data_IF_457243451788
#
_entry.id   IF_457243451788
#
_cell.length_a   1.000
_cell.length_b   1.000
_cell.length_c   1.000
_cell.angle_alpha   90.00
_cell.angle_beta   90.00
_cell.angle_gamma   90.00
#
_symmetry.space_group_name_H-M   'P 1'
#
loop_
_entity.id
_entity.type
_entity.pdbx_description
1 polymer ?
#
# COMPACT_ATOMS: atom_id res chain seq x y z
N UNK A 1 -25.06 9.18 -2.10
CA UNK A 1 -23.66 8.17 -2.66
C UNK A 1 -23.43 9.28 -1.38
N UNK A 2 -22.55 8.61 -0.82
CA UNK A 2 -21.62 8.88 0.55
C UNK A 2 -20.50 10.14 0.26
N UNK A 3 -20.81 11.14 0.83
CA UNK A 3 -19.48 12.00 0.41
C UNK A 3 -18.27 11.99 1.17
N UNK A 4 -18.01 11.02 1.99
CA UNK A 4 -17.01 10.43 2.60
C UNK A 4 -15.72 10.98 1.86
N UNK A 5 -15.43 10.63 0.34
CA UNK A 5 -14.52 10.63 -0.21
C UNK A 5 -14.40 11.96 -1.13
N UNK A 6 -13.28 12.87 -1.74
CA UNK A 6 -13.15 14.06 -2.31
C UNK A 6 -13.29 13.15 -4.13
N UNK A 7 -13.86 11.98 -4.02
CA UNK A 7 -13.90 11.68 -5.65
C UNK A 7 -13.01 12.31 -7.19
N UNK A 8 -11.57 11.95 -6.19
CA UNK A 8 -10.49 12.53 -7.28
C UNK A 8 -10.69 11.77 -8.71
N UNK A 9 -10.56 12.59 -9.50
CA UNK A 9 -10.61 11.63 -10.62
C UNK A 9 -9.80 12.29 -11.85
N UNK A 10 -8.53 12.55 -12.33
CA UNK A 10 -7.95 13.21 -12.80
C UNK A 10 -7.68 12.60 -14.28
N UNK A 11 -7.81 13.44 -15.50
CA UNK A 11 -7.73 12.74 -16.57
C UNK A 11 -6.78 13.56 -17.51
N UNK A 12 -5.74 12.09 -18.44
CA UNK A 12 -4.77 13.03 -19.14
C UNK A 12 -5.17 12.72 -20.24
N UNK A 13 -4.98 13.64 -21.41
CA UNK A 13 -5.03 13.15 -22.96
C UNK A 13 -3.66 12.89 -23.35
N UNK A 14 -3.83 11.05 -24.44
CA UNK A 14 -2.60 10.29 -24.73
C UNK A 14 -3.11 10.17 -25.88
N UNK A 15 -2.44 10.39 -26.85
CA UNK A 15 -2.87 9.83 -28.54
C UNK A 15 -4.43 10.64 -28.84
N UNK A 16 -5.27 11.51 -28.38
CA UNK A 16 -6.35 11.70 -28.70
C UNK A 16 -7.70 11.19 -27.48
N UNK A 17 -6.81 10.12 -26.58
CA UNK A 17 -7.41 9.60 -25.98
C UNK A 17 -7.75 9.84 -24.73
N UNK A 18 -8.63 9.98 -23.99
CA UNK A 18 -9.23 10.48 -22.55
C UNK A 18 -9.05 9.12 -21.27
N UNK A 19 -7.48 9.66 -20.56
CA UNK A 19 -6.98 8.68 -19.78
C UNK A 19 -7.32 8.59 -18.47
N UNK A 20 -7.74 8.24 -17.17
CA UNK A 20 -7.74 8.12 -15.77
C UNK A 20 -6.62 8.26 -15.49
N UNK A 21 -5.83 9.34 -14.80
CA UNK A 21 -3.80 9.60 -14.43
C UNK A 21 -4.08 9.06 -13.07
N UNK A 22 -5.11 10.12 -12.35
CA UNK A 22 -5.14 9.65 -11.01
C UNK A 22 -6.33 10.10 -10.15
N UNK A 23 -6.48 8.77 -9.55
CA UNK A 23 -7.68 8.83 -8.67
C UNK A 23 -7.34 8.57 -7.08
N UNK A 24 -8.68 8.46 -6.56
CA UNK A 24 -8.68 8.31 -4.80
C UNK A 24 -8.89 6.69 -4.74
N UNK A 25 -8.13 5.78 -4.19
CA UNK A 25 -8.49 4.40 -4.14
C UNK A 25 -8.19 3.86 -2.62
N UNK A 26 -8.20 2.72 -2.39
CA UNK A 26 -7.11 1.65 -1.11
C UNK A 26 -6.67 1.09 -1.49
N UNK A 27 -5.33 1.48 -0.87
CA UNK A 27 -4.05 0.76 -0.91
C UNK A 27 -3.79 -0.36 -0.08
N UNK A 28 -3.70 -1.58 -0.20
CA UNK A 28 -2.83 -2.39 1.03
C UNK A 28 -1.96 -3.32 0.43
N UNK A 29 -0.73 -2.44 1.37
CA UNK A 29 0.44 -3.22 0.83
C UNK A 29 1.16 -4.01 2.19
N UNK A 30 2.01 -5.19 1.84
CA UNK A 30 2.74 -5.60 2.75
C UNK A 30 4.28 -5.43 2.37
N UNK A 31 5.08 -5.24 3.81
CA UNK A 31 6.63 -5.53 3.26
C UNK A 31 8.03 -6.36 4.66
N UNK A 32 8.34 -7.34 3.51
CA UNK A 32 8.90 -8.42 4.35
C UNK A 32 10.46 -8.05 4.11
N UNK A 33 10.80 -8.48 4.86
CA UNK A 33 12.50 -9.17 4.99
C UNK A 33 12.72 -9.98 4.61
N UNK A 34 12.06 -10.95 3.62
CA UNK A 34 12.38 -12.22 3.54
C UNK A 34 12.81 -12.18 1.90
N UNK A 35 13.58 -13.12 1.18
CA UNK A 35 13.92 -13.68 -0.41
C UNK A 35 12.72 -14.02 -0.69
N UNK A 36 12.51 -13.37 -2.06
CA UNK A 36 11.54 -14.50 -2.46
C UNK A 36 11.04 -15.49 -2.65
N UNK A 37 12.23 -16.92 -2.66
CA UNK A 37 11.88 -18.09 -2.93
C UNK A 37 10.90 -18.43 -1.32
N UNK A 38 11.53 -17.91 -0.62
CA UNK A 38 10.65 -17.87 0.80
C UNK A 38 9.54 -17.40 1.04
N UNK A 39 9.00 -16.78 -0.06
CA UNK A 39 7.48 -16.26 0.62
C UNK A 39 7.02 -16.46 -0.97
N UNK A 40 7.23 -16.60 -2.05
CA UNK A 40 6.49 -17.23 -2.94
C UNK A 40 5.04 -17.81 -3.23
N UNK A 41 4.83 -18.56 -2.18
CA UNK A 41 4.06 -19.46 -2.26
C UNK A 41 2.95 -18.97 -1.22
N UNK A 42 3.19 -17.83 -0.46
CA UNK A 42 2.09 -16.55 0.67
C UNK A 42 1.69 -15.87 -0.64
N UNK A 43 2.82 -15.19 -1.40
CA UNK A 43 2.28 -14.28 -2.14
C UNK A 43 1.17 -14.77 -3.83
N UNK A 44 1.73 -16.10 -4.01
CA UNK A 44 0.48 -16.50 -4.75
C UNK A 44 -0.84 -16.84 -4.36
N UNK A 45 -0.78 -17.02 -3.07
CA UNK A 45 -2.00 -17.26 -2.34
C UNK A 45 -2.82 -16.06 -2.26
N UNK A 46 -1.89 -14.65 -1.87
CA UNK A 46 -2.42 -14.03 -1.72
C UNK A 46 -3.18 -12.93 -3.09
N UNK A 47 -2.11 -13.55 -3.98
CA UNK A 47 -2.75 -13.32 -5.65
C UNK A 47 -4.37 -13.39 -5.84
N UNK A 48 -4.37 -15.00 -5.44
CA UNK A 48 -5.41 -15.63 -5.77
C UNK A 48 -6.49 -15.42 -4.79
N UNK A 49 -6.35 -15.13 -3.86
CA UNK A 49 -7.08 -14.29 -2.73
C UNK A 49 -7.76 -13.12 -3.12
N UNK A 50 -6.80 -12.04 -3.73
CA UNK A 50 -6.85 -11.08 -4.35
C UNK A 50 -8.23 -11.14 -5.37
N UNK A 51 -7.72 -11.90 -6.32
CA UNK A 51 -8.62 -12.40 -7.51
C UNK A 51 -10.01 -12.76 -7.44
N UNK A 52 -9.99 -13.53 -6.39
CA UNK A 52 -11.19 -14.02 -6.11
C UNK A 52 -12.18 -13.03 -5.31
N UNK A 53 -11.63 -12.17 -4.57
CA UNK A 53 -12.35 -10.98 -4.13
C UNK A 53 -13.06 -9.47 -4.75
N UNK A 54 -12.10 -9.45 -6.31
CA UNK A 54 -12.73 -8.10 -7.39
C UNK A 54 -13.64 -9.12 -7.96
N UNK A 55 -14.22 -8.52 -9.09
CA UNK A 55 -14.57 -8.44 -10.15
C UNK A 55 -13.97 -9.52 -11.11
N UNK A 56 -14.07 -10.47 -11.54
CA UNK A 56 -13.86 -11.23 -12.99
C UNK A 56 -13.32 -9.92 -13.80
N UNK A 57 -12.94 -10.08 -14.99
CA UNK A 57 -11.87 -9.23 -15.61
C UNK A 57 -11.40 -8.04 -15.37
N UNK A 58 -11.57 -7.64 -13.51
CA UNK A 58 -10.74 -6.54 -13.35
C UNK A 58 -9.36 -6.30 -13.47
N UNK A 59 -8.58 -7.29 -13.88
CA UNK A 59 -7.32 -7.54 -14.38
C UNK A 59 -7.57 -7.88 -15.53
N UNK A 60 -7.46 -6.80 -16.35
CA UNK A 60 -6.46 -7.48 -18.13
C UNK A 60 -5.42 -7.82 -18.87
N UNK A 61 -4.71 -7.19 -17.79
CA UNK A 61 -3.37 -7.63 -18.50
C UNK A 61 -2.25 -7.74 -17.28
N UNK A 62 -0.81 -7.95 -17.39
CA UNK A 62 0.63 -7.83 -17.00
C UNK A 62 1.69 -7.55 -17.89
N UNK A 63 2.47 -7.14 -17.23
CA UNK A 63 3.42 -6.31 -17.79
C UNK A 63 4.92 -7.84 -17.46
N UNK A 64 5.33 -8.41 -18.43
CA UNK A 64 6.24 -9.50 -18.52
C UNK A 64 7.67 -8.81 -18.32
N UNK A 65 8.56 -9.88 -17.81
CA UNK A 65 9.90 -9.60 -17.68
C UNK A 65 10.81 -8.74 -18.51
N UNK A 66 10.26 -8.53 -19.61
CA UNK A 66 10.71 -7.62 -21.12
C UNK A 66 9.98 -6.37 -20.66
N UNK A 67 9.24 -5.94 -20.27
CA UNK A 67 8.27 -5.11 -20.11
C UNK A 67 7.43 -4.56 -21.04
N UNK A 68 6.76 -5.82 -21.96
CA UNK A 68 5.42 -5.67 -22.59
C UNK A 68 4.35 -6.41 -22.02
N UNK A 69 3.17 -5.41 -22.50
CA UNK A 69 1.87 -5.66 -21.90
C UNK A 69 1.38 -6.80 -22.76
N UNK A 70 1.23 -8.10 -21.67
CA UNK A 70 0.11 -9.31 -22.34
C UNK A 70 -0.82 -9.14 -21.50
N UNK A 71 -2.24 -10.30 -21.71
CA UNK A 71 -3.25 -10.01 -21.66
C UNK A 71 -3.57 -11.40 -20.23
N UNK A 72 -4.16 -11.16 -19.83
CA UNK A 72 -4.45 -12.19 -18.74
C UNK A 72 -5.88 -13.19 -18.90
N UNK A 73 -5.38 -13.88 -20.36
CA UNK A 73 -6.11 -15.19 -20.10
C UNK A 73 -5.37 -16.50 -19.58
N UNK A 74 -6.07 -17.69 -20.16
CA UNK A 74 -5.76 -18.79 -19.28
C UNK A 74 -4.04 -19.29 -19.36
N UNK A 75 -3.55 -18.79 -20.56
CA UNK A 75 -2.27 -18.54 -20.59
C UNK A 75 -1.06 -17.79 -19.97
N UNK A 76 -1.68 -16.86 -20.00
CA UNK A 76 -1.23 -15.14 -18.95
C UNK A 76 -1.17 -15.73 -17.52
N UNK A 77 -2.49 -16.03 -16.95
CA UNK A 77 -2.46 -16.53 -15.24
C UNK A 77 -1.50 -17.37 -15.42
N UNK A 78 -1.22 -18.66 -16.34
CA UNK A 78 -0.37 -19.62 -16.47
C UNK A 78 1.13 -19.00 -15.90
N UNK A 79 1.59 -18.06 -17.29
CA UNK A 79 2.96 -17.52 -17.21
C UNK A 79 3.02 -16.46 -15.54
N UNK A 80 2.00 -15.54 -14.88
CA UNK A 80 1.85 -15.48 -14.16
C UNK A 80 2.41 -15.90 -12.64
N UNK A 81 1.59 -17.33 -12.67
CA UNK A 81 1.91 -18.22 -11.71
C UNK A 81 3.27 -19.09 -11.81
N UNK A 82 4.11 -19.31 -13.35
CA UNK A 82 5.42 -19.63 -13.30
C UNK A 82 6.51 -18.41 -12.91
N UNK A 83 6.16 -17.22 -13.15
CA UNK A 83 6.97 -16.15 -12.33
C UNK A 83 7.10 -16.06 -11.48
N UNK A 84 5.65 -16.36 -10.40
CA UNK A 84 5.91 -16.16 -8.95
C UNK A 84 6.82 -17.77 -8.61
N UNK A 85 6.56 -19.03 -8.87
CA UNK A 85 6.77 -20.18 -8.47
C UNK A 85 8.41 -20.12 -8.99
N UNK A 86 9.11 -19.96 -9.78
CA UNK A 86 9.89 -20.49 -10.63
C UNK A 86 11.29 -19.59 -10.96
N UNK A 87 10.88 -17.84 -11.09
CA UNK A 87 11.90 -17.00 -11.02
C UNK A 87 12.95 -16.62 -9.37
N UNK A 88 13.95 -16.74 -9.63
CA UNK A 88 14.78 -16.26 -8.68
C UNK A 88 14.12 -14.96 -7.59
N UNK A 89 14.11 -13.80 -8.48
CA UNK A 89 13.02 -12.95 -8.28
C UNK A 89 12.04 -12.56 -9.14
N UNK A 90 10.73 -11.90 -8.39
CA UNK A 90 9.75 -11.45 -9.60
C UNK A 90 9.27 -10.23 -9.70
N UNK A 91 8.91 -9.67 -10.20
CA UNK A 91 8.32 -8.60 -10.52
C UNK A 91 6.89 -8.35 -11.08
N UNK A 92 6.00 -8.28 -11.07
CA UNK A 92 4.15 -8.41 -11.79
C UNK A 92 3.36 -7.38 -11.01
N UNK A 93 3.21 -6.36 -11.78
CA UNK A 93 2.24 -5.81 -12.15
C UNK A 93 0.78 -6.40 -12.79
N UNK A 94 -0.12 -6.29 -12.38
CA UNK A 94 -1.46 -6.46 -12.66
C UNK A 94 -2.41 -5.70 -12.64
N UNK A 95 -2.98 -5.11 -14.00
CA UNK A 95 -4.16 -3.93 -13.95
C UNK A 95 -4.44 -4.26 -14.70
N UNK A 96 -6.00 -3.29 -15.26
CA UNK A 96 -7.02 -3.67 -16.29
C UNK A 96 -6.32 -3.36 -17.52
N UNK A 97 -5.58 -2.43 -17.68
CA UNK A 97 -4.60 -1.83 -18.30
C UNK A 97 -3.90 -1.24 -18.66
N UNK A 98 -2.62 -0.95 -19.41
CA UNK A 98 -1.61 -0.83 -19.14
C UNK A 98 -0.79 0.68 -18.96
N UNK A 99 -1.72 1.54 -19.10
CA UNK A 99 -1.46 3.50 -18.83
C UNK A 99 -2.88 3.79 -18.37
N UNK A 100 -3.84 3.07 -17.71
CA UNK A 100 -4.83 3.59 -16.91
C UNK A 100 -5.11 3.13 -15.51
N UNK A 101 -5.50 3.92 -14.68
CA UNK A 101 -5.16 4.24 -13.45
C UNK A 101 -7.26 3.71 -12.82
N UNK A 102 -7.37 2.46 -12.99
CA UNK A 102 -8.68 2.32 -13.04
C UNK A 102 -9.15 2.03 -11.84
N UNK A 103 -7.97 1.51 -10.90
CA UNK A 103 -8.29 1.07 -9.53
C UNK A 103 -8.01 0.28 -8.84
N UNK A 104 -7.89 -1.31 -9.55
CA UNK A 104 -7.55 -2.69 -9.14
C UNK A 104 -6.78 -2.76 -10.14
N UNK A 105 -4.90 -3.51 -9.17
CA UNK A 105 -3.73 -3.05 -9.36
C UNK A 105 -3.30 -4.13 -8.38
N UNK A 106 -2.29 -5.11 -8.94
CA UNK A 106 -1.68 -6.10 -8.16
C UNK A 106 -0.25 -5.98 -8.34
N UNK A 107 0.82 -5.49 -7.52
CA UNK A 107 2.22 -5.09 -7.64
C UNK A 107 2.84 -6.58 -6.69
N UNK A 108 3.67 -6.80 -7.38
CA UNK A 108 4.60 -7.68 -6.19
C UNK A 108 5.57 -7.85 -6.71
N UNK A 109 6.57 -7.63 -5.50
CA UNK A 109 8.20 -7.05 -6.24
C UNK A 109 8.86 -8.20 -5.37
N UNK A 110 9.10 -9.82 -5.57
CA UNK A 110 9.86 -10.30 -5.04
C UNK A 110 11.44 -10.32 -5.07
N UNK A 111 12.27 -9.69 -4.47
CA UNK A 111 13.15 -9.34 -4.18
C UNK A 111 14.37 -11.11 -3.84
N UNK A 112 15.55 -11.60 -4.71
CA UNK A 112 16.29 -12.08 -4.46
C UNK A 112 17.20 -12.47 -3.30
N UNK A 113 16.63 -11.72 -1.84
CA UNK A 113 17.78 -10.91 -1.12
C UNK A 113 18.78 -12.00 -0.84
N UNK A 114 18.37 -13.74 -0.94
CA UNK A 114 19.39 -14.46 -0.31
C UNK A 114 20.31 -15.07 -1.48
N UNK A 115 20.62 -14.33 -2.90
CA UNK A 115 20.76 -14.92 -3.79
C UNK A 115 22.57 -14.43 -3.71
N UNK A 116 23.77 -15.25 -3.88
CA UNK A 116 25.21 -14.86 -3.88
C UNK A 116 25.11 -13.98 -5.09
N UNK A 117 24.42 -13.68 -6.34
CA UNK A 117 24.92 -12.84 -6.87
C UNK A 117 24.11 -11.70 -7.45
N UNK A 118 23.13 -11.21 -6.11
CA UNK A 118 22.22 -10.18 -5.51
C UNK A 118 22.63 -8.90 -4.62
N UNK A 119 23.56 -8.42 -5.37
CA UNK A 119 24.22 -7.41 -3.74
C UNK A 119 22.74 -6.42 -3.24
N UNK A 120 22.08 -7.34 -2.52
CA UNK A 120 20.83 -6.63 -1.82
C UNK A 120 21.47 -5.87 -0.62
N UNK A 121 20.43 -4.20 -0.83
CA UNK A 121 20.57 -3.32 0.25
C UNK A 121 20.02 -3.48 1.39
N UNK A 122 20.73 -3.63 3.00
CA UNK A 122 19.90 -4.00 4.39
C UNK A 122 18.90 -2.95 4.33
N UNK A 123 18.29 -2.34 3.78
CA UNK A 123 16.67 -1.67 3.48
C UNK A 123 16.23 -2.28 2.43
N UNK A 124 16.34 -2.97 1.97
CA UNK A 124 15.69 -3.78 0.54
C UNK A 124 14.71 -4.50 1.32
N UNK A 125 13.22 -4.72 0.46
CA UNK A 125 12.39 -5.31 0.96
C UNK A 125 11.34 -6.30 -0.58
N UNK A 126 10.79 -7.12 -0.39
CA UNK A 126 10.11 -7.78 -1.12
C UNK A 126 8.47 -7.38 -0.53
N UNK A 127 8.18 -6.87 -1.39
CA UNK A 127 6.35 -6.30 -1.08
C UNK A 127 5.45 -6.90 -2.15
N UNK A 128 4.17 -6.46 -1.44
CA UNK A 128 2.87 -6.97 -1.88
C UNK A 128 1.76 -6.00 -1.76
N UNK A 129 1.67 -5.39 -2.98
CA UNK A 129 0.62 -4.45 -2.79
C UNK A 129 -0.82 -4.35 -3.82
N UNK A 130 -1.83 -4.15 -3.15
CA UNK A 130 -3.59 -4.55 -3.94
C UNK A 130 -3.83 -2.84 -3.64
N UNK A 131 -4.58 -2.77 -5.00
CA UNK A 131 -5.32 -2.03 -5.05
C UNK A 131 -6.80 -1.99 -5.63
N UNK A 132 -7.84 -1.03 -4.74
CA UNK A 132 -9.21 -1.23 -4.82
C UNK A 132 -9.89 0.21 -5.17
N UNK A 133 -10.51 0.22 -6.01
CA UNK A 133 -11.40 1.03 -6.17
C UNK A 133 -11.92 2.15 -4.83
N UNK A 134 -11.99 3.48 -4.63
CA UNK A 134 -13.53 3.84 -3.98
C UNK A 134 -15.00 3.61 -3.72
N UNK A 135 -14.96 3.11 -4.55
CA UNK A 135 -16.11 2.35 -5.37
C UNK A 135 -16.33 1.07 -4.71
N UNK A 136 -15.40 -0.04 -4.39
CA UNK A 136 -15.34 -0.88 -3.62
C UNK A 136 -15.61 -1.22 -2.42
N UNK A 137 -15.38 -0.10 -2.07
CA UNK A 137 -14.91 0.19 -0.29
C UNK A 137 -16.59 1.12 -0.17
N UNK A 138 -17.03 1.58 -0.88
CA UNK A 138 -18.08 1.96 -0.86
C UNK A 138 -19.67 1.13 -0.93
N UNK A 139 -18.89 0.20 -1.80
CA UNK A 139 -20.47 -1.03 -2.11
C UNK A 139 -20.19 -2.33 -0.64
N UNK A 140 -19.34 -2.35 -0.50
CA UNK A 140 -18.42 -3.47 0.44
C UNK A 140 -18.75 -3.58 1.94
N UNK A 141 -18.05 -1.99 1.79
CA UNK A 141 -17.97 -1.26 3.38
C UNK A 141 -16.74 -1.86 3.93
N UNK A 142 -16.01 -1.32 4.93
CA UNK A 142 -14.71 -1.03 5.71
C UNK A 142 -15.17 -2.53 6.27
N UNK A 143 -15.53 -3.25 6.52
CA UNK A 143 -15.44 -4.38 7.73
C UNK A 143 -14.86 -5.37 6.38
N UNK A 144 -15.45 -5.89 4.62
CA UNK A 144 -15.25 -6.25 4.23
C UNK A 144 -13.70 -5.97 3.33
N UNK A 145 -12.92 -4.63 3.37
CA UNK A 145 -11.95 -4.22 3.09
C UNK A 145 -11.23 -4.34 4.27
N UNK A 146 -11.37 -4.51 5.20
CA UNK A 146 -10.39 -4.82 6.43
C UNK A 146 -10.54 -6.43 6.94
N UNK A 147 -11.61 -7.33 6.36
CA UNK A 147 -11.17 -8.64 6.10
C UNK A 147 -10.57 -9.23 5.27
N UNK A 148 -10.28 -8.53 3.70
CA UNK A 148 -9.57 -8.74 2.39
C UNK A 148 -8.02 -8.39 3.22
N UNK A 149 -7.97 -7.31 4.02
CA UNK A 149 -6.53 -6.90 4.21
C UNK A 149 -6.10 -8.03 4.86
N UNK A 150 -6.81 -8.41 5.91
CA UNK A 150 -6.09 -9.56 7.03
C UNK A 150 -6.11 -11.17 6.13
N UNK A 151 -6.84 -11.08 5.34
CA UNK A 151 -6.70 -13.05 4.22
C UNK A 151 -5.56 -12.40 3.99
N UNK A 152 -5.52 -11.03 3.27
CA UNK A 152 -4.06 -11.12 2.63
C UNK A 152 -2.84 -11.40 2.86
N UNK A 153 -2.90 -10.63 4.15
CA UNK A 153 -1.59 -10.91 4.99
C UNK A 153 -1.25 -11.56 5.55
N UNK A 154 -2.77 -13.15 5.57
CA UNK A 154 -2.24 -13.81 6.44
C UNK A 154 -1.47 -14.83 6.64
N UNK A 155 -0.85 -15.65 5.37
CA UNK A 155 0.17 -15.93 5.29
C UNK A 155 1.42 -15.54 4.78
N UNK A 156 1.74 -14.21 4.38
CA UNK A 156 2.89 -13.75 4.35
C UNK A 156 3.33 -12.75 5.64
N UNK A 157 4.74 -13.04 6.00
CA UNK A 157 5.80 -13.01 7.07
C UNK A 157 6.37 -11.75 6.91
N UNK A 158 5.84 -10.76 6.74
CA UNK A 158 5.58 -9.25 6.94
C UNK A 158 6.11 -8.79 7.88
N UNK A 159 6.95 -7.57 8.15
CA UNK A 159 7.54 -7.22 8.56
C UNK A 159 6.73 -5.59 9.29
N UNK A 160 6.01 -5.61 8.34
CA UNK A 160 4.62 -3.89 8.38
C UNK A 160 4.29 -4.15 7.40
N UNK A 161 3.08 -3.51 7.23
CA UNK A 161 1.89 -2.88 6.22
C UNK A 161 1.13 -2.08 6.22
N UNK A 162 0.32 -1.70 5.48
CA UNK A 162 -0.98 -0.99 6.14
C UNK A 162 -1.92 -1.34 4.74
N UNK A 163 -2.84 -0.76 5.11
CA UNK A 163 -4.80 -0.40 4.47
C UNK A 163 -4.90 0.77 4.62
N UNK A 164 -5.35 1.81 3.60
CA UNK A 164 -5.87 3.13 3.57
C UNK A 164 -6.25 3.51 2.87
N UNK A 165 -6.74 4.78 2.55
CA UNK A 165 -6.90 5.83 1.51
C UNK A 165 -5.68 6.19 1.20
N UNK A 166 -5.16 6.20 -0.77
CA UNK A 166 -4.04 6.62 -1.42
C UNK A 166 -4.49 7.37 -2.59
N UNK A 167 -4.17 8.22 -3.06
CA UNK A 167 -3.63 8.26 -4.21
C UNK A 167 -2.89 7.73 -4.97
N UNK A 168 -4.19 6.89 -6.07
CA UNK A 168 -3.54 5.71 -6.91
C UNK A 168 -3.47 6.77 -8.20
N UNK A 169 -1.95 6.27 -8.81
CA UNK A 169 -1.42 7.00 -10.06
C UNK A 169 -0.39 6.01 -10.71
N UNK A 170 -0.05 6.31 -11.90
CA UNK A 170 1.26 5.68 -12.37
C UNK A 170 2.62 6.64 -12.42
N UNK A 171 3.82 6.03 -11.27
CA UNK A 171 4.32 6.48 -11.07
C UNK A 171 5.50 6.89 -12.07
N UNK A 172 5.51 6.35 -12.94
CA UNK A 172 6.15 6.71 -14.56
C UNK A 172 6.03 7.51 -15.17
N UNK A 173 4.55 8.23 -15.44
CA UNK A 173 3.90 9.14 -15.83
C UNK A 173 4.70 10.90 -14.98
N UNK A 174 5.06 11.71 -16.24
CA UNK A 174 6.07 12.81 -15.55
C UNK A 174 4.67 13.72 -15.03
N UNK A 175 4.64 14.46 -14.32
CA UNK A 175 4.23 15.64 -13.91
C UNK A 175 2.84 15.49 -12.82
N UNK A 176 2.60 14.02 -12.65
CA UNK A 176 1.60 14.12 -11.95
C UNK A 176 1.55 13.85 -10.29
N UNK A 177 2.56 13.98 -10.04
CA UNK A 177 2.91 14.71 -8.46
C UNK A 177 2.64 15.91 -7.93
N UNK A 178 3.12 16.57 -9.11
CA UNK A 178 3.01 18.44 -8.90
C UNK A 178 1.45 18.51 -8.67
N UNK A 179 0.19 17.60 -9.17
CA UNK A 179 -1.04 18.24 -9.32
C UNK A 179 -1.56 17.32 -7.39
N UNK A 180 -1.25 16.26 -7.59
CA UNK A 180 -1.24 15.02 -6.30
C UNK A 180 -0.88 16.21 -4.79
N UNK A 181 0.57 16.90 -5.41
CA UNK A 181 0.35 17.91 -3.99
C UNK A 181 -0.68 19.03 -3.82
N UNK A 182 -1.40 19.48 -4.13
CA UNK A 182 -2.07 20.33 -4.09
C UNK A 182 -3.50 19.50 -3.72
N UNK A 183 -3.74 18.57 -3.23
CA UNK A 183 -4.90 17.16 -2.98
C UNK A 183 -4.56 17.26 -1.61
N UNK A 184 -3.16 16.67 -1.78
CA UNK A 184 -2.75 15.98 -0.63
C UNK A 184 -2.56 16.47 0.82
N UNK A 185 -2.52 17.66 1.05
CA UNK A 185 -2.21 18.49 1.85
C UNK A 185 -3.90 19.17 2.03
N UNK A 186 -5.29 19.06 1.35
CA UNK A 186 -6.22 19.02 1.60
C UNK A 186 -6.84 17.98 2.10
N UNK A 187 -6.06 16.57 1.56
CA UNK A 187 -6.79 15.92 2.50
C UNK A 187 -5.55 14.51 2.97
N UNK A 188 -5.45 14.97 4.10
CA UNK A 188 -3.74 14.42 4.62
C UNK A 188 -4.12 13.10 4.87
N UNK A 189 -5.41 12.77 5.48
CA UNK A 189 -5.73 10.76 5.20
C UNK A 189 -5.51 10.25 3.97
N UNK A 190 -5.35 10.68 2.70
CA UNK A 190 -5.28 10.02 1.63
C UNK A 190 -3.53 10.21 1.20
N UNK A 191 -3.09 8.73 1.40
CA UNK A 191 -1.72 9.04 1.30
C UNK A 191 -0.81 8.60 0.03
N UNK A 192 0.25 9.10 -0.28
CA UNK A 192 1.11 9.00 -1.64
C UNK A 192 1.80 7.46 -1.55
N UNK A 193 1.46 6.51 -2.40
CA UNK A 193 2.38 5.43 -2.64
C UNK A 193 3.81 6.11 -3.24
N UNK A 194 4.72 5.29 -2.92
CA UNK A 194 6.29 5.32 -3.54
C UNK A 194 6.74 3.97 -2.81
N UNK A 195 6.11 2.68 -3.78
CA UNK A 195 6.31 1.69 -3.91
C UNK A 195 8.01 1.27 -4.33
N UNK A 196 8.53 2.24 -5.13
CA UNK A 196 9.97 1.97 -5.66
C UNK A 196 10.67 2.33 -4.60
N UNK A 197 10.55 3.71 -3.51
CA UNK A 197 11.44 4.46 -3.14
C UNK A 197 11.11 3.12 -1.34
N UNK A 198 10.08 3.06 -0.85
CA UNK A 198 9.70 2.06 0.18
C UNK A 198 10.42 0.46 0.17
N UNK A 199 10.47 0.00 -1.10
CA UNK A 199 10.50 -1.10 -1.22
C UNK A 199 12.48 -1.84 -1.59
N UNK A 200 13.10 -0.32 -1.38
CA UNK A 200 14.73 0.19 -1.87
C UNK A 200 15.34 0.31 -0.14
N UNK A 201 14.94 1.44 0.06
CA UNK A 201 15.02 2.37 1.24
C UNK A 201 14.11 2.34 3.39
N UNK A 202 13.17 1.32 2.41
CA UNK A 202 12.86 1.27 4.30
C UNK A 202 13.03 0.67 4.82
N UNK A 203 13.56 -0.18 5.13
CA UNK A 203 14.19 -1.30 5.94
C UNK A 203 12.89 -1.72 7.05
N UNK A 204 13.90 -1.53 8.09
CA UNK A 204 12.89 -2.16 9.00
C UNK A 204 11.72 -1.50 9.58
N UNK A 205 11.56 -0.24 9.46
CA UNK A 205 10.98 1.51 9.33
C UNK A 205 9.05 0.84 8.93
N UNK A 206 8.71 2.06 9.35
CA UNK A 206 7.50 2.16 9.03
C UNK A 206 6.73 2.89 7.61
N UNK A 207 6.01 2.73 6.62
CA UNK A 207 5.89 3.56 5.74
C UNK A 207 4.46 4.23 6.32
N UNK A 208 4.60 4.88 7.18
CA UNK A 208 3.54 6.37 7.39
C UNK A 208 2.47 5.62 8.40
N UNK A 209 1.34 6.08 8.65
CA UNK A 209 0.20 5.76 10.04
C UNK A 209 -1.03 5.65 8.79
N UNK A 210 -1.83 4.58 8.73
CA UNK A 210 -2.94 4.18 8.25
C UNK A 210 -3.98 3.73 8.58
N UNK A 211 -5.21 4.03 7.88
CA UNK A 211 -6.49 3.10 8.50
C UNK A 211 -6.32 1.79 9.68
N UNK A 212 -5.55 0.97 8.49
CA UNK A 212 -5.27 -0.39 9.10
C UNK A 212 -3.31 -0.49 9.25
N UNK A 213 -2.71 -0.32 10.31
CA UNK A 213 -0.94 -0.19 10.57
C UNK A 213 -1.24 -2.07 11.17
N UNK A 214 -0.46 -2.87 10.25
CA UNK A 214 -0.08 -3.86 10.47
C UNK A 214 1.94 -3.95 11.05
N UNK A 215 1.73 -4.80 12.20
CA UNK A 215 3.23 -4.19 13.12
C UNK A 215 3.18 -6.01 13.16
N UNK A 216 5.00 -6.06 12.64
CA UNK A 216 5.75 -7.26 12.85
C UNK A 216 6.70 -7.32 13.57
N UNK A 217 7.68 -7.89 13.79
CA UNK A 217 9.13 -7.66 14.22
C UNK A 217 10.12 -7.26 13.78
N UNK A 218 10.90 -6.03 14.07
CA UNK A 218 11.63 -5.54 15.27
C UNK A 218 10.29 -5.22 16.28
N UNK A 219 9.26 -3.97 15.23
CA UNK A 219 8.65 -2.75 16.25
C UNK A 219 7.81 -3.52 16.67
N UNK A 220 6.89 -4.34 16.50
CA UNK A 220 6.09 -4.92 17.47
C UNK A 220 6.48 -5.17 18.95
N UNK A 221 7.61 -6.04 19.22
CA UNK A 221 8.40 -6.14 20.33
C UNK A 221 8.90 -4.85 20.84
N UNK A 222 9.34 -4.15 20.14
CA UNK A 222 10.30 -2.79 20.99
C UNK A 222 8.74 -1.61 21.22
N UNK A 223 7.65 -1.63 20.98
CA UNK A 223 6.58 -1.05 20.87
C UNK A 223 6.56 -1.48 22.73
N UNK A 224 6.74 -2.87 22.79
CA UNK A 224 5.76 -3.72 24.25
C UNK A 224 4.94 -5.14 23.36
N UNK A 225 4.72 -5.25 22.56
CA UNK A 225 4.01 -6.22 21.68
C UNK A 225 2.39 -5.45 21.99
N UNK A 226 1.35 -6.23 21.52
CA UNK A 226 0.09 -5.76 21.52
C UNK A 226 0.09 -5.32 22.95
N UNK A 227 -0.05 -5.61 24.12
CA UNK A 227 -0.09 -5.34 25.11
C UNK A 227 0.15 -4.00 25.40
N UNK A 228 1.43 -3.96 25.17
CA UNK A 228 2.05 -2.10 25.10
C UNK A 228 1.04 -1.27 24.41
N UNK A 229 1.15 -1.44 23.33
CA UNK A 229 -0.05 -0.92 21.72
C UNK A 229 -1.30 -0.22 23.01
N UNK A 230 -2.01 -1.42 23.50
CA UNK A 230 -3.49 -1.33 24.34
C UNK A 230 -2.63 -0.25 25.63
N UNK A 231 -2.03 -0.50 26.19
CA UNK A 231 -1.89 0.54 27.31
C UNK A 231 -1.67 1.68 26.81
N UNK A 232 -1.00 2.45 25.82
CA UNK A 232 -0.60 3.76 25.53
C UNK A 232 -1.15 4.18 24.66
N UNK A 233 -2.22 3.73 23.46
CA UNK A 233 -3.95 4.20 22.78
C UNK A 233 -4.73 4.17 23.23
N UNK A 234 -5.12 5.19 23.41
CA UNK A 234 -6.29 6.10 24.18
C UNK A 234 -7.61 6.25 23.52
N UNK A 235 -6.96 6.83 22.34
CA UNK A 235 -8.73 6.77 21.59
C UNK A 235 -9.74 5.71 21.14
N UNK A 236 -11.06 5.80 21.60
CA UNK A 236 -11.77 4.47 21.58
C UNK A 236 -12.14 4.21 20.84
N UNK A 237 -11.93 4.73 19.52
CA UNK A 237 -12.27 4.25 18.32
C UNK A 237 -11.16 3.42 17.78
N UNK A 238 -9.91 3.10 18.63
CA UNK A 238 -8.75 2.63 18.06
C UNK A 238 -8.72 0.75 18.39
N UNK A 239 -8.75 0.08 17.99
CA UNK A 239 -8.49 -1.31 18.24
C UNK A 239 -7.15 -1.61 17.68
N UNK A 240 -6.26 -2.57 18.89
CA UNK A 240 -5.68 -3.45 18.76
C UNK A 240 -5.79 -5.11 18.46
N UNK A 241 -5.87 -5.95 17.24
CA UNK A 241 -6.16 -7.41 17.04
C UNK A 241 -4.64 -7.86 17.34
N UNK A 242 -4.42 -9.04 17.82
CA UNK A 242 -3.30 -10.02 17.55
C UNK A 242 -3.49 -10.64 16.44
N UNK A 243 -2.35 -10.77 15.81
CA UNK A 243 -2.37 -11.92 14.93
C UNK A 243 -1.25 -13.23 15.07
N UNK A 244 -1.31 -14.29 14.55
CA UNK A 244 0.03 -15.42 14.53
C UNK A 244 1.14 -14.55 14.17
N UNK A 245 1.74 -15.55 14.52
CA UNK A 245 3.41 -14.82 14.63
C UNK A 245 4.12 -14.10 15.00
N UNK A 246 3.76 -13.69 16.10
CA UNK A 246 3.76 -12.37 17.22
C UNK A 246 3.73 -11.40 16.10
N UNK A 247 2.34 -11.10 15.75
CA UNK A 247 2.14 -9.68 14.48
C UNK A 247 0.79 -9.14 15.38
N UNK A 248 0.55 -7.92 14.93
CA UNK A 248 -0.87 -7.20 14.95
C UNK A 248 -1.38 -6.07 13.89
N UNK A 249 -2.52 -6.04 14.14
CA UNK A 249 -3.27 -5.20 13.58
C UNK A 249 -3.76 -4.04 14.24
N UNK A 250 -3.57 -2.51 13.79
CA UNK A 250 -4.34 -1.61 14.45
C UNK A 250 -4.98 -0.99 13.71
N UNK A 251 -6.28 -0.81 13.99
CA UNK A 251 -7.80 -0.05 13.41
C UNK A 251 -8.21 1.06 13.88
N UNK A 252 -7.79 2.27 13.18
CA UNK A 252 -8.42 3.54 13.43
C UNK A 252 -9.60 3.79 12.90
N UNK A 253 -10.37 3.49 13.57
CA UNK A 253 -11.85 3.96 13.43
C UNK A 253 -12.74 2.47 12.69
N UNK A 254 -13.90 3.17 12.47
CA UNK A 254 -14.65 2.36 11.47
C UNK A 254 -14.15 2.41 10.16
N UNK A 255 -14.17 3.59 9.33
CA UNK A 255 -13.91 3.67 8.14
C UNK A 255 -12.74 4.61 8.31
N UNK A 256 -12.04 4.60 7.12
CA UNK A 256 -10.39 5.36 6.66
C UNK A 256 -11.51 6.24 6.57
N UNK A 257 -10.46 7.65 6.94
CA UNK A 257 -10.78 9.05 7.20
C UNK A 257 -10.04 9.98 6.35
N UNK A 258 -10.48 10.90 5.23
CA UNK A 258 -9.27 11.57 4.26
C UNK A 258 -8.94 13.26 5.32
N UNK A 259 -9.36 13.21 6.01
CA UNK A 259 -9.15 14.64 7.27
C UNK A 259 -9.17 16.22 6.53
N UNK A 260 -10.52 16.23 6.04
CA UNK A 260 -10.95 17.08 4.85
C UNK A 260 -10.86 18.33 5.71
N UNK A 261 -10.48 19.65 5.46
CA UNK A 261 -10.88 21.20 6.38
C UNK A 261 -10.90 21.00 7.62
N UNK A 262 -11.44 20.14 8.58
CA UNK A 262 -11.06 20.08 9.97
C UNK A 262 -9.90 18.78 10.85
N UNK A 263 -9.17 19.28 10.10
CA UNK A 263 -7.83 17.79 10.34
C UNK A 263 -7.57 17.92 12.04
N UNK A 264 -7.57 18.46 12.44
CA UNK A 264 -7.66 18.51 14.26
C UNK A 264 -8.66 17.39 14.87
N UNK A 265 -10.00 17.23 14.24
CA UNK A 265 -11.11 16.58 14.54
C UNK A 265 -10.96 15.06 14.67
N UNK A 266 -10.85 14.90 13.22
CA UNK A 266 -11.28 13.96 12.19
C UNK A 266 -9.82 12.82 12.22
N UNK A 267 -8.90 13.17 12.84
CA UNK A 267 -7.51 12.10 12.33
C UNK A 267 -6.82 12.36 13.84
N UNK A 268 -7.54 12.54 14.78
CA UNK A 268 -7.31 12.23 16.37
C UNK A 268 -6.41 10.84 16.68
N UNK A 269 -7.14 9.55 16.37
CA UNK A 269 -6.46 8.08 16.07
C UNK A 269 -5.10 8.62 15.33
N UNK A 270 -5.37 8.84 14.38
CA UNK A 270 -4.10 8.79 13.58
C UNK A 270 -2.87 9.57 14.29
N UNK A 271 -3.06 10.86 14.73
CA UNK A 271 -2.06 11.14 15.46
C UNK A 271 -1.71 10.55 16.50
N UNK A 272 -2.59 10.39 17.61
CA UNK A 272 -2.00 9.31 17.99
C UNK A 272 -1.25 8.22 17.92
N UNK A 273 -1.68 7.47 17.15
CA UNK A 273 -0.53 6.71 16.84
C UNK A 273 0.89 6.77 16.01
N UNK A 274 0.70 8.31 15.27
CA UNK A 274 1.98 8.80 14.69
C UNK A 274 2.87 8.94 15.51
N UNK A 275 2.17 9.60 16.69
CA UNK A 275 3.08 10.21 18.22
C UNK A 275 3.68 8.67 18.89
N UNK A 276 3.01 7.44 19.02
CA UNK A 276 3.23 6.37 19.49
C UNK A 276 4.67 5.75 18.67
N UNK A 277 4.56 5.79 17.00
CA UNK A 277 5.34 5.14 16.33
C UNK A 277 6.33 5.81 15.78
N UNK A 278 6.46 7.52 15.91
CA UNK A 278 7.52 7.81 15.58
C UNK A 278 9.08 7.44 14.93
N UNK A 279 9.14 7.23 16.16
CA UNK A 279 10.81 6.44 16.23
C UNK A 279 10.95 5.64 14.75
N UNK A 280 10.12 4.60 14.63
CA UNK A 280 9.94 4.09 13.58
C UNK A 280 9.40 4.01 12.37
N UNK A 281 8.76 5.43 11.87
CA UNK A 281 8.68 6.37 10.94
C UNK A 281 9.73 5.98 9.99
N UNK A 282 9.30 5.89 8.55
CA UNK A 282 10.45 6.13 7.52
C UNK A 282 10.05 7.45 6.96
N UNK A 283 10.74 8.43 7.21
CA UNK A 283 10.78 9.97 7.33
C UNK A 283 12.45 10.02 6.60
N UNK A 284 12.27 11.57 6.00
CA UNK A 284 13.62 12.16 5.20
C UNK A 284 13.30 11.21 3.74
N UNK A 285 12.28 10.97 3.07
CA UNK A 285 12.50 10.44 1.83
C UNK A 285 13.06 11.50 0.87
N UNK A 286 13.78 10.95 -0.38
CA UNK A 286 13.80 11.73 -1.60
C UNK A 286 13.32 12.63 -1.76
N UNK A 287 13.02 13.91 -2.40
CA UNK A 287 11.73 14.76 -2.82
C UNK A 287 11.52 14.01 -3.82
N UNK A 288 10.10 13.93 -3.87
CA UNK A 288 9.26 13.47 -5.03
C UNK A 288 9.21 14.61 -6.30
N UNK A 289 9.14 14.59 -7.44
CA UNK A 289 8.89 15.62 -8.43
C UNK A 289 7.68 16.55 -8.35
N UNK A 290 8.24 18.04 -8.14
CA UNK A 290 7.13 19.30 -7.53
C UNK A 290 6.70 19.19 -6.43
N UNK A 291 7.45 18.49 -5.78
CA UNK A 291 7.31 18.96 -3.93
C UNK A 291 8.62 19.29 -3.33
N UNK A 292 8.63 20.58 -3.36
CA UNK A 292 10.08 20.91 -2.35
C UNK A 292 10.51 19.77 -0.99
N UNK A 293 11.67 20.43 -0.66
CA UNK A 293 11.70 20.15 0.72
C UNK A 293 11.01 20.21 1.95
N UNK A 294 10.24 21.41 2.02
CA UNK A 294 9.35 22.07 2.74
C UNK A 294 8.42 21.04 2.57
N UNK A 295 7.58 20.86 1.05
CA UNK A 295 6.56 20.26 1.44
C UNK A 295 6.81 18.87 1.65
N UNK A 296 8.07 17.87 1.33
CA UNK A 296 8.00 16.81 1.79
C UNK A 296 8.06 16.54 3.55
N UNK A 297 8.46 17.37 4.05
CA UNK A 297 8.76 17.12 5.72
C UNK A 297 7.62 17.80 6.33
N UNK A 298 6.37 18.66 5.92
CA UNK A 298 5.51 18.32 5.88
C UNK A 298 4.41 17.71 5.74
N UNK A 299 4.48 16.73 4.56
CA UNK A 299 3.93 15.60 4.19
C UNK A 299 3.96 14.97 5.13
N UNK A 300 5.30 14.06 5.65
CA UNK A 300 5.81 13.26 6.12
C UNK A 300 5.39 13.33 7.69
N UNK A 301 5.18 14.50 8.15
CA UNK A 301 4.79 15.34 9.53
C UNK A 301 3.63 15.36 9.93
N UNK A 302 2.61 14.98 8.49
CA UNK A 302 1.32 15.41 8.73
C UNK A 302 0.82 15.12 9.79
N UNK A 303 0.85 14.26 10.58
CA UNK A 303 0.08 13.40 11.60
C UNK A 303 0.98 13.92 12.99
N UNK A 304 1.97 14.33 13.14
CA UNK A 304 2.91 14.01 14.39
C UNK A 304 2.38 15.88 14.39
N UNK A 305 2.73 16.67 13.80
CA UNK A 305 2.25 18.77 14.09
C UNK A 305 1.40 18.35 14.56
#
# INVERSE_FOLDING_TARGET
MSNRYPHIRHYSEFEGERRLVIRDSVNITFYMRRAHREVRHAALDAMETYRRAIASGALGGYVDPAGDWQELDDYGWGAVRQEILHSEGARLILSERPDATTGYEFDYRGRPLDSPDYVASPAELTTLSCWLPTEYLEQHGPTRVRELALELGAGLPFQSGHAGLCFHYNENLLGLTRQIRDWCFAYPGLDISALNTTSEDMGARLNGIHWLSFLGQPVLGEVGGVTGLRARLRSPETTVQELEGARAVITLGTWPETGNQEPERTLAPYRELARLLEPWLFLDRASWRGFTLEDMRRWEHRFLD
#
